data_IF_599605041585
#
_entry.id   IF_599605041585
#
_cell.length_a   1.000
_cell.length_b   1.000
_cell.length_c   1.000
_cell.angle_alpha   90.00
_cell.angle_beta   90.00
_cell.angle_gamma   90.00
#
_symmetry.space_group_name_H-M   'P 1'
#
loop_
_entity.id
_entity.type
_entity.pdbx_description
1 polymer ?
#
# COMPACT_ATOMS: atom_id res chain seq x y z
N UNK A 1 21.83 1.03 6.58
CA UNK A 1 21.51 -0.10 7.22
C UNK A 1 19.77 0.01 6.91
N UNK A 2 19.41 -0.69 5.74
CA UNK A 2 18.20 -1.41 5.91
C UNK A 2 18.00 -2.64 5.90
N UNK A 3 17.80 -3.24 7.31
CA UNK A 3 17.03 -4.79 7.20
C UNK A 3 15.95 -5.13 7.62
N UNK A 4 14.65 -4.31 7.22
CA UNK A 4 13.92 -4.50 7.37
C UNK A 4 13.31 -4.20 5.69
N UNK A 5 12.59 -5.52 5.45
CA UNK A 5 12.40 -5.72 4.24
C UNK A 5 11.02 -4.68 3.57
N UNK A 6 9.51 -4.05 5.10
CA UNK A 6 9.02 -3.05 4.39
C UNK A 6 9.83 -1.77 3.98
N UNK A 7 10.37 -1.96 4.81
CA UNK A 7 11.52 -0.18 4.55
C UNK A 7 12.02 -0.43 3.42
N UNK A 8 12.92 -1.48 2.73
CA UNK A 8 13.17 -1.56 1.66
C UNK A 8 11.87 -1.61 0.36
N UNK A 9 10.81 -1.82 0.19
CA UNK A 9 9.68 -2.02 -0.32
C UNK A 9 9.19 -0.42 -0.72
N UNK A 10 9.20 0.41 0.62
CA UNK A 10 8.54 1.23 0.25
C UNK A 10 10.09 2.68 0.06
N UNK A 11 10.82 2.10 -0.04
CA UNK A 11 12.49 2.87 -0.41
C UNK A 11 12.08 2.57 -2.17
N UNK A 12 12.40 1.54 -2.57
CA UNK A 12 12.09 1.01 -3.86
C UNK A 12 11.15 1.90 -4.54
N UNK A 13 9.81 1.59 -4.05
CA UNK A 13 8.51 2.38 -4.35
C UNK A 13 8.85 4.15 -4.30
N UNK A 14 9.68 4.55 -3.36
CA UNK A 14 9.69 5.77 -3.59
C UNK A 14 10.33 6.49 -4.27
N UNK A 15 11.34 5.59 -5.05
CA UNK A 15 12.26 5.54 -6.02
C UNK A 15 12.00 5.58 -7.34
N UNK A 16 11.23 5.09 -7.29
CA UNK A 16 10.42 3.88 -8.71
C UNK A 16 9.40 5.64 -9.54
N UNK A 17 8.54 6.07 -7.97
CA UNK A 17 8.30 7.16 -8.35
C UNK A 17 8.79 8.64 -8.38
N UNK A 18 10.18 8.55 -8.54
CA UNK A 18 10.78 10.05 -9.12
C UNK A 18 10.83 10.77 -7.71
N UNK A 19 10.87 10.22 -6.42
CA UNK A 19 10.62 11.09 -5.49
C UNK A 19 9.25 11.97 -5.20
N UNK A 20 8.13 10.98 -6.20
CA UNK A 20 6.79 12.44 -6.18
C UNK A 20 5.81 11.53 -4.92
N UNK A 21 5.47 11.99 -3.94
CA UNK A 21 4.62 11.64 -3.18
C UNK A 21 2.95 11.37 -3.81
N UNK A 22 2.71 12.13 -4.80
CA UNK A 22 1.22 11.96 -5.10
C UNK A 22 1.33 10.56 -6.18
N UNK A 23 2.52 10.37 -6.62
CA UNK A 23 2.37 9.03 -7.41
C UNK A 23 2.42 8.11 -6.72
N UNK A 24 3.61 8.00 -6.05
CA UNK A 24 3.51 6.71 -5.10
C UNK A 24 2.32 6.51 -4.04
N UNK A 25 1.07 7.72 -3.89
CA UNK A 25 0.42 7.33 -3.06
C UNK A 25 -0.62 6.29 -3.22
N UNK A 26 -0.78 7.09 -5.05
CA UNK A 26 -1.46 6.62 -5.94
C UNK A 26 -1.52 5.09 -6.37
N UNK A 27 -0.18 5.18 -6.53
CA UNK A 27 0.28 3.42 -6.83
C UNK A 27 -0.34 2.50 -5.76
N UNK A 28 -0.10 2.76 -4.73
CA UNK A 28 -0.60 2.12 -3.02
C UNK A 28 -2.05 1.86 -3.32
N UNK A 29 -2.62 3.15 -3.71
CA UNK A 29 -4.00 3.15 -3.68
C UNK A 29 -4.51 2.07 -4.70
N UNK A 30 -3.96 1.58 -5.96
CA UNK A 30 -4.38 1.42 -6.89
C UNK A 30 -4.26 -0.05 -6.89
N UNK A 31 -3.22 -0.12 -5.29
CA UNK A 31 -2.79 -1.83 -4.89
C UNK A 31 -4.22 -2.26 -4.00
N UNK A 32 -4.51 -0.98 -3.00
CA UNK A 32 -5.68 -1.26 -2.60
C UNK A 32 -6.67 -2.14 -2.96
N UNK A 33 -7.05 -0.83 -4.35
CA UNK A 33 -8.55 -1.33 -5.43
C UNK A 33 -8.32 -2.74 -5.87
N UNK A 34 -7.68 -3.10 -6.33
CA UNK A 34 -6.71 -4.94 -6.35
C UNK A 34 -7.17 -5.64 -5.50
N UNK A 35 -6.46 -5.03 -3.99
CA UNK A 35 -6.85 -6.29 -2.80
C UNK A 35 -8.04 -6.43 -2.53
N UNK A 36 -8.90 -5.50 -2.61
CA UNK A 36 -10.58 -5.71 -2.16
C UNK A 36 -10.92 -5.89 -3.37
N UNK A 37 -10.68 -6.05 -4.55
CA UNK A 37 -11.50 -7.11 -5.74
C UNK A 37 -11.43 -8.24 -5.45
N UNK A 38 -9.62 -8.98 -5.30
CA UNK A 38 -9.48 -10.14 -5.13
C UNK A 38 -10.20 -10.79 -3.84
N UNK A 39 -10.16 -10.20 -2.92
CA UNK A 39 -10.85 -10.29 -1.37
C UNK A 39 -11.92 -10.08 -1.40
N UNK A 40 -13.02 -10.02 -1.97
CA UNK A 40 -14.61 -10.07 -2.42
C UNK A 40 -14.69 -10.76 -3.55
N UNK A 41 -13.66 -11.18 -4.36
CA UNK A 41 -13.47 -12.57 -5.13
C UNK A 41 -13.73 -14.01 -3.93
N UNK A 42 -12.87 -13.91 -3.30
CA UNK A 42 -12.16 -15.18 -2.54
C UNK A 42 -13.63 -15.41 -1.62
N UNK A 43 -13.92 -14.03 -1.14
CA UNK A 43 -14.85 -14.42 0.28
C UNK A 43 -16.22 -14.88 -0.49
N UNK A 44 -16.76 -14.71 -2.30
CA UNK A 44 -17.56 -14.96 -2.91
C UNK A 44 -17.76 -16.37 -3.00
N UNK A 45 -16.25 -16.95 -3.48
CA UNK A 45 -15.99 -18.41 -3.61
C UNK A 45 -15.67 -19.16 -2.44
N UNK A 46 -15.37 -18.92 -1.18
CA UNK A 46 -15.49 -19.41 -0.29
C UNK A 46 -16.31 -19.82 0.51
N UNK A 47 -17.39 -18.31 0.48
CA UNK A 47 -18.44 -18.53 1.30
C UNK A 47 -19.73 -18.24 0.93
N UNK A 48 -19.48 -18.65 -0.44
CA UNK A 48 -21.12 -18.30 -1.64
C UNK A 48 -22.04 -17.21 -1.15
N UNK A 49 -21.64 -15.82 -0.33
CA UNK A 49 -22.30 -14.53 -0.28
C UNK A 49 -21.00 -13.82 0.00
N UNK A 50 -21.53 -12.43 -0.35
CA UNK A 50 -20.65 -11.16 -0.04
C UNK A 50 -21.39 -11.07 1.88
N UNK A 51 -20.02 -11.07 2.62
CA UNK A 51 -20.39 -11.33 4.14
C UNK A 51 -19.67 -11.05 5.20
N UNK A 52 -19.85 -9.50 5.75
CA UNK A 52 -18.86 -9.11 6.89
C UNK A 52 -17.18 -8.43 6.89
N UNK A 53 -16.99 -7.28 5.90
CA UNK A 53 -16.02 -6.64 5.93
C UNK A 53 -15.57 -6.12 7.27
N UNK A 54 -15.80 -6.88 7.96
CA UNK A 54 -14.80 -6.67 9.72
C UNK A 54 -13.32 -6.26 9.53
N UNK A 55 -12.44 -7.37 8.73
CA UNK A 55 -11.33 -7.04 8.64
C UNK A 55 -10.76 -5.60 7.51
N UNK A 56 -11.46 -5.35 6.61
CA UNK A 56 -11.84 -4.16 5.91
C UNK A 56 -10.91 -2.95 6.53
N UNK A 57 -11.74 -2.46 7.65
CA UNK A 57 -10.86 -1.56 8.16
C UNK A 57 -9.28 -1.50 8.11
N UNK A 58 -9.25 -2.99 9.22
CA UNK A 58 -7.84 -3.58 9.23
C UNK A 58 -7.07 -3.19 8.20
N UNK A 59 -7.01 -3.96 6.80
CA UNK A 59 -6.13 -3.90 6.11
C UNK A 59 -6.05 -2.56 5.24
N UNK A 60 -7.05 -1.55 5.04
CA UNK A 60 -7.22 -0.32 4.89
C UNK A 60 -6.44 0.48 5.72
N UNK A 61 -6.59 0.41 6.92
CA UNK A 61 -5.46 0.89 8.35
C UNK A 61 -4.06 0.76 7.74
N UNK A 62 -3.71 -0.68 7.18
CA UNK A 62 -2.42 -1.25 7.08
C UNK A 62 -2.11 -0.54 5.42
N UNK A 63 -2.59 -0.30 4.78
CA UNK A 63 -2.28 0.56 3.07
C UNK A 63 -2.29 2.03 3.18
N UNK A 64 -2.99 2.43 4.21
CA UNK A 64 -2.68 3.75 4.80
C UNK A 64 -1.77 4.20 5.71
N UNK A 65 -1.18 3.31 6.57
CA UNK A 65 0.09 3.43 7.16
C UNK A 65 1.26 3.41 6.03
N UNK A 66 1.02 2.60 4.89
CA UNK A 66 2.32 2.07 4.30
C UNK A 66 2.57 3.04 2.69
N UNK A 67 1.26 3.66 2.80
CA UNK A 67 1.19 5.00 1.80
C UNK A 67 1.86 6.36 2.81
N UNK A 68 1.57 6.27 3.83
CA UNK A 68 2.03 7.34 5.11
C UNK A 68 3.78 7.01 4.71
N UNK A 69 4.18 5.93 4.75
CA UNK A 69 5.65 5.61 5.07
C UNK A 69 6.45 5.87 3.62
N UNK A 70 5.42 5.43 2.47
CA UNK A 70 6.43 5.58 1.23
C UNK A 70 6.12 7.03 1.05
N UNK A 71 5.65 7.93 1.30
CA UNK A 71 5.46 9.64 1.17
C UNK A 71 7.28 9.86 2.05
N UNK A 72 7.04 9.47 3.44
CA UNK A 72 8.18 9.69 4.07
C UNK A 72 9.37 9.35 3.29
N UNK A 73 9.60 8.12 2.80
CA UNK A 73 10.66 7.80 2.02
C UNK A 73 10.71 8.82 0.80
N UNK A 74 9.77 9.00 0.24
CA UNK A 74 9.72 10.37 -1.10
C UNK A 74 10.52 11.28 -0.67
N UNK A 75 10.07 12.05 0.43
CA UNK A 75 10.74 12.51 1.30
C UNK A 75 12.43 13.03 1.20
N UNK A 76 12.65 11.53 1.98
CA UNK A 76 14.05 11.43 2.30
C UNK A 76 15.10 11.52 1.13
N UNK A 77 14.35 10.96 0.08
CA UNK A 77 15.01 10.83 -1.24
C UNK A 77 14.65 12.15 -2.22
N UNK A 78 13.92 13.13 -1.92
CA UNK A 78 14.03 14.27 -2.41
C UNK A 78 15.30 15.90 -1.40
N UNK A 79 15.46 15.04 -0.04
CA UNK A 79 16.48 16.23 1.04
C UNK A 79 17.52 15.96 0.41
N UNK A 80 17.75 14.02 -0.21
CA UNK A 80 19.30 13.57 -0.32
C UNK A 80 19.72 13.80 -1.92
N UNK A 81 18.94 14.57 -2.61
CA UNK A 81 19.23 14.68 -4.34
C UNK A 81 19.92 15.71 -4.44
#
# INVERSE_FOLDING_TARGET
MIHEPISLAAYVLAKASGGNPVVSTVTVGIFYLMFSILEAGVEKMAFGKRFEHWLDPVFALAFMSFAAYAVWKCAIINVQA
#
